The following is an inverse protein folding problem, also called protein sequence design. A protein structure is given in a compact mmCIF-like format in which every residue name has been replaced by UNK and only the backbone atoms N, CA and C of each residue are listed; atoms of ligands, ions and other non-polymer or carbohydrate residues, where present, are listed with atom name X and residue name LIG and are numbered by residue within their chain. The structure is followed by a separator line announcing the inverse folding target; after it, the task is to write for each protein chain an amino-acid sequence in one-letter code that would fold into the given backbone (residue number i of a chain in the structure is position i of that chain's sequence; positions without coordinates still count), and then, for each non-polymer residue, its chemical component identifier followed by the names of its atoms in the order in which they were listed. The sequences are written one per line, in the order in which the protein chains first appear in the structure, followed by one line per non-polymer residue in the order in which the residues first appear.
data_IF_074901999299
#
_entry.id   IF_074901999299
#
_cell.length_a   1.000
_cell.length_b   1.000
_cell.length_c   1.000
_cell.angle_alpha   90.00
_cell.angle_beta   90.00
_cell.angle_gamma   90.00
#
_symmetry.space_group_name_H-M   'P 1'
#
loop_
_entity.id
_entity.type
_entity.pdbx_description
1 polymer ?
#
# COMPACT_ATOMS: atom_id res chain seq x y z
N UNK A 1 -21.29 14.37 85.49
CA UNK A 1 -22.22 14.75 84.45
C UNK A 1 -22.21 15.18 83.18
N UNK A 2 -22.27 14.70 82.36
CA UNK A 2 -22.55 15.26 80.68
C UNK A 2 -21.26 15.29 80.26
N UNK A 3 -20.48 14.43 79.70
CA UNK A 3 -19.33 14.76 78.57
C UNK A 3 -19.85 13.75 77.39
N UNK A 4 -21.18 13.99 76.53
CA UNK A 4 -21.43 13.61 75.38
C UNK A 4 -22.05 14.67 74.39
N UNK A 5 -21.36 14.30 73.10
CA UNK A 5 -22.10 14.28 71.62
C UNK A 5 -22.21 15.85 71.26
N UNK A 6 -21.09 16.48 70.41
CA UNK A 6 -20.93 16.93 69.13
C UNK A 6 -20.23 16.17 67.87
N UNK A 7 -21.11 15.60 67.20
CA UNK A 7 -20.58 14.58 66.22
C UNK A 7 -19.13 16.09 64.94
N UNK A 8 -18.47 14.97 64.67
CA UNK A 8 -17.19 15.66 63.79
C UNK A 8 -18.05 15.51 62.01
N UNK A 9 -18.93 16.87 61.87
CA UNK A 9 -18.64 16.76 60.41
C UNK A 9 -18.54 18.16 59.74
N UNK A 10 -17.67 18.38 59.53
CA UNK A 10 -16.70 18.66 58.88
C UNK A 10 -15.85 18.69 57.39
N UNK A 11 -15.65 16.94 57.19
CA UNK A 11 -14.68 15.92 56.56
C UNK A 11 -15.26 16.07 55.13
N UNK A 12 -16.77 15.98 55.15
CA UNK A 12 -17.44 15.84 53.78
C UNK A 12 -17.46 16.85 53.03
N UNK A 13 -17.50 18.10 53.41
CA UNK A 13 -17.76 19.54 53.00
C UNK A 13 -16.41 19.63 52.19
N UNK A 14 -15.34 19.66 52.80
CA UNK A 14 -14.11 20.21 51.69
C UNK A 14 -14.07 19.30 50.68
N UNK A 15 -14.54 17.84 51.04
CA UNK A 15 -14.17 17.34 49.45
C UNK A 15 -14.95 17.18 48.30
N UNK A 16 -16.56 17.71 48.67
CA UNK A 16 -17.57 17.96 47.89
C UNK A 16 -17.09 19.69 47.20
N UNK A 17 -16.55 20.29 47.94
CA UNK A 17 -16.09 21.54 47.48
C UNK A 17 -15.12 21.42 46.52
N UNK A 18 -14.07 20.28 46.47
CA UNK A 18 -12.95 20.21 45.69
C UNK A 18 -13.16 19.96 44.56
N UNK A 19 -14.20 18.67 44.25
CA UNK A 19 -14.93 18.13 43.70
C UNK A 19 -15.56 18.95 42.16
N UNK A 20 -16.17 19.88 43.20
CA UNK A 20 -17.07 20.81 42.04
C UNK A 20 -16.24 22.39 41.73
N UNK A 21 -15.06 22.00 42.41
CA UNK A 21 -14.15 23.21 41.69
C UNK A 21 -13.60 22.47 40.52
N UNK A 22 -13.08 21.32 40.61
CA UNK A 22 -12.55 19.98 39.76
C UNK A 22 -13.31 19.91 38.53
N UNK A 23 -14.75 19.79 38.41
CA UNK A 23 -15.55 19.57 37.81
C UNK A 23 -15.67 21.10 37.11
N UNK A 24 -16.04 22.09 37.72
CA UNK A 24 -15.75 23.75 37.02
C UNK A 24 -14.38 23.88 36.20
N UNK A 25 -13.31 23.30 36.88
CA UNK A 25 -12.34 23.77 35.86
C UNK A 25 -12.36 22.61 34.80
N UNK A 26 -13.15 21.39 34.63
CA UNK A 26 -13.30 21.01 33.48
C UNK A 26 -14.13 20.99 32.81
N UNK A 27 -14.85 21.54 32.83
CA UNK A 27 -15.78 22.09 31.90
C UNK A 27 -15.60 23.37 31.64
N UNK A 28 -15.20 24.42 32.15
CA UNK A 28 -13.88 25.22 31.46
C UNK A 28 -12.83 24.86 30.72
N UNK A 29 -12.36 24.04 31.01
CA UNK A 29 -11.71 23.36 30.13
C UNK A 29 -12.23 22.83 28.73
N UNK A 30 -13.46 22.31 28.85
CA UNK A 30 -14.33 21.68 27.49
C UNK A 30 -15.19 22.75 27.13
N UNK A 31 -14.91 23.90 27.49
CA UNK A 31 -15.58 25.46 27.33
C UNK A 31 -14.57 26.22 26.57
N UNK A 32 -13.33 25.76 27.11
CA UNK A 32 -12.05 26.81 26.11
C UNK A 32 -12.13 25.81 24.86
N UNK A 33 -12.40 24.12 24.72
CA UNK A 33 -12.08 23.62 24.08
C UNK A 33 -13.26 23.51 23.12
N UNK A 34 -14.48 24.11 23.26
CA UNK A 34 -15.55 23.59 22.51
C UNK A 34 -16.08 25.31 22.13
N UNK A 35 -15.27 26.53 22.65
CA UNK A 35 -15.36 27.95 22.02
C UNK A 35 -14.39 28.76 21.68
N UNK A 36 -12.87 27.92 21.65
CA UNK A 36 -11.88 29.09 21.31
C UNK A 36 -10.72 28.13 20.32
N UNK A 37 -11.31 27.30 19.36
CA UNK A 37 -10.54 27.13 18.08
C UNK A 37 -11.08 27.80 17.26
N UNK A 38 -10.89 29.49 17.67
CA UNK A 38 -10.82 30.17 16.35
C UNK A 38 -10.17 29.76 15.38
N UNK A 39 -10.58 28.68 14.13
CA UNK A 39 -9.68 28.02 13.27
C UNK A 39 -8.81 29.46 13.16
N UNK A 40 -8.08 29.30 12.48
CA UNK A 40 -7.24 30.79 11.75
C UNK A 40 -7.98 30.46 10.16
N UNK A 41 -8.64 31.27 9.78
CA UNK A 41 -9.56 31.23 8.49
C UNK A 41 -8.53 30.89 6.80
N UNK A 42 -8.77 29.61 6.94
CA UNK A 42 -7.60 28.66 5.94
C UNK A 42 -7.67 30.35 4.41
N UNK A 43 -6.22 30.38 4.17
CA UNK A 43 -6.56 31.10 2.93
C UNK A 43 -7.01 30.74 1.95
N UNK A 44 -8.05 31.57 1.49
CA UNK A 44 -8.61 30.98 0.04
C UNK A 44 -7.42 30.45 -1.24
N UNK A 45 -8.18 29.18 -1.36
CA UNK A 45 -7.08 28.11 -1.84
C UNK A 45 -7.00 29.10 -3.29
N UNK A 46 -5.88 29.50 -3.59
CA UNK A 46 -5.05 29.91 -4.80
C UNK A 46 -5.71 28.64 -5.87
N UNK A 47 -6.70 28.62 -6.41
CA UNK A 47 -6.91 27.67 -7.38
C UNK A 47 -5.96 27.60 -8.47
N UNK A 48 -5.29 28.52 -9.06
CA UNK A 48 -4.31 28.27 -10.23
C UNK A 48 -2.74 27.71 -10.17
N UNK A 49 -2.61 28.34 -8.68
CA UNK A 49 -1.39 27.99 -7.64
C UNK A 49 -1.47 26.05 -7.16
N UNK A 50 -2.80 25.63 -6.96
CA UNK A 50 -2.52 24.25 -6.87
C UNK A 50 -2.99 23.65 -8.05
N UNK A 51 -3.79 24.30 -8.65
CA UNK A 51 -3.60 23.19 -10.42
C UNK A 51 -2.10 22.92 -10.51
N UNK A 52 -1.50 24.00 -10.73
CA UNK A 52 0.23 24.17 -11.47
C UNK A 52 0.35 22.96 -10.33
N UNK A 53 0.83 23.08 -9.15
CA UNK A 53 1.25 22.34 -8.52
C UNK A 53 1.03 20.47 -8.01
N UNK A 54 -0.47 20.44 -8.56
CA UNK A 54 -1.21 19.06 -8.90
C UNK A 54 -0.87 18.68 -10.27
N UNK A 55 -0.27 19.58 -11.44
CA UNK A 55 0.15 19.16 -12.80
C UNK A 55 1.46 18.87 -12.91
N UNK A 56 2.12 19.50 -11.64
CA UNK A 56 3.65 19.14 -11.52
C UNK A 56 4.21 17.59 -11.08
N UNK A 57 3.05 17.29 -10.01
CA UNK A 57 3.17 15.60 -9.53
C UNK A 57 2.59 14.97 -10.61
N UNK A 58 1.52 14.86 -10.72
CA UNK A 58 0.20 14.12 -12.27
C UNK A 58 1.52 13.94 -13.08
N UNK A 59 2.06 14.93 -13.72
CA UNK A 59 2.95 14.88 -14.93
C UNK A 59 3.71 13.57 -14.91
N UNK A 60 4.63 13.66 -13.66
CA UNK A 60 5.50 12.34 -13.41
C UNK A 60 5.24 10.87 -12.74
N UNK A 61 3.74 11.13 -12.44
CA UNK A 61 3.60 9.83 -11.31
C UNK A 61 2.68 9.08 -13.18
N UNK A 62 2.35 10.17 -13.96
CA UNK A 62 1.42 8.86 -15.23
C UNK A 62 2.87 8.96 -16.16
N UNK A 63 3.70 9.27 -16.26
CA UNK A 63 4.68 8.86 -16.51
C UNK A 63 5.21 7.74 -16.70
N UNK A 64 5.23 7.97 -15.06
CA UNK A 64 5.74 6.66 -13.74
C UNK A 64 4.82 5.18 -14.18
N UNK A 65 3.47 5.61 -14.03
CA UNK A 65 2.42 4.30 -14.36
C UNK A 65 2.54 3.68 -15.96
N UNK A 66 2.55 4.70 -16.90
CA UNK A 66 2.79 4.55 -18.00
C UNK A 66 4.03 3.37 -18.68
N UNK A 67 5.31 3.85 -17.65
CA UNK A 67 6.39 2.97 -17.73
C UNK A 67 6.10 1.24 -16.95
N UNK A 68 5.27 1.66 -16.31
CA UNK A 68 5.29 0.05 -15.41
C UNK A 68 4.18 -0.50 -16.12
N UNK A 69 3.88 -0.14 -17.24
CA UNK A 69 3.07 -0.69 -18.06
C UNK A 69 3.64 -1.82 -19.15
N UNK A 70 5.09 -0.77 -19.70
CA UNK A 70 5.65 -1.19 -20.87
C UNK A 70 6.63 -2.80 -20.79
N UNK A 71 6.77 -3.11 -19.69
CA UNK A 71 7.30 -4.55 -19.59
C UNK A 71 6.33 -5.85 -20.10
N UNK A 72 4.78 -5.63 -19.14
CA UNK A 72 3.97 -6.25 -19.76
C UNK A 72 3.51 -6.36 -21.13
N UNK A 73 3.69 -5.55 -21.39
CA UNK A 73 3.01 -5.61 -22.96
C UNK A 73 4.31 -5.54 -23.93
N UNK A 74 5.67 -5.31 -23.12
CA UNK A 74 6.75 -6.05 -24.39
C UNK A 74 6.75 -7.46 -23.97
N UNK A 75 6.53 -7.98 -23.02
CA UNK A 75 6.41 -9.81 -22.88
C UNK A 75 5.52 -10.33 -23.39
N UNK A 76 4.28 -9.58 -23.58
CA UNK A 76 3.03 -10.16 -24.09
C UNK A 76 3.85 -10.17 -25.70
N UNK A 77 4.22 -9.19 -26.79
CA UNK A 77 4.89 -8.65 -28.02
C UNK A 77 5.71 -9.62 -28.11
N UNK A 78 6.71 -10.30 -27.09
CA UNK A 78 7.71 -11.39 -27.33
C UNK A 78 6.83 -12.98 -27.02
N UNK A 79 5.99 -12.89 -26.30
CA UNK A 79 4.89 -14.39 -26.12
C UNK A 79 4.87 -14.73 -27.13
N UNK A 80 3.91 -13.43 -27.92
CA UNK A 80 3.05 -13.65 -29.10
C UNK A 80 3.57 -14.30 -30.30
N UNK A 81 4.67 -14.42 -31.01
CA UNK A 81 6.39 -14.61 -31.39
C UNK A 81 5.78 -16.07 -31.02
N UNK A 82 5.66 -16.53 -30.10
CA UNK A 82 6.37 -18.20 -29.98
C UNK A 82 4.88 -18.77 -30.07
N UNK A 83 5.03 -19.73 -31.75
CA UNK A 83 4.55 -20.59 -33.01
C UNK A 83 4.63 -21.74 -32.21
N UNK A 84 3.85 -22.50 -31.77
CA UNK A 84 4.05 -23.43 -31.85
C UNK A 84 2.31 -24.91 -30.68
N UNK A 85 2.44 -25.84 -31.44
CA UNK A 85 1.02 -26.56 -31.01
C UNK A 85 0.85 -26.63 -29.55
N UNK A 86 1.68 -26.71 -28.28
CA UNK A 86 1.35 -26.92 -27.25
C UNK A 86 1.60 -25.42 -25.92
N UNK A 87 1.88 -24.14 -27.39
CA UNK A 87 2.49 -22.96 -26.26
C UNK A 87 0.79 -22.55 -26.06
N UNK A 88 -0.31 -23.06 -26.58
CA UNK A 88 -1.63 -22.86 -25.68
C UNK A 88 -1.68 -22.99 -24.27
N UNK A 89 -1.61 -24.22 -23.94
CA UNK A 89 -1.60 -24.52 -22.10
C UNK A 89 -0.56 -23.74 -21.54
N UNK A 90 0.98 -23.05 -21.58
CA UNK A 90 1.79 -22.46 -20.92
C UNK A 90 1.04 -21.00 -21.46
N UNK A 91 0.49 -20.50 -21.86
CA UNK A 91 -0.10 -19.15 -21.81
C UNK A 91 -1.30 -19.04 -21.26
N UNK A 92 -2.26 -20.13 -21.48
CA UNK A 92 -3.50 -19.73 -20.34
C UNK A 92 -2.74 -20.43 -18.71
N UNK A 93 -1.69 -21.16 -18.76
CA UNK A 93 -1.36 -21.29 -17.21
C UNK A 93 -0.60 -19.71 -16.49
N UNK A 94 -0.15 -19.36 -17.39
CA UNK A 94 0.56 -18.29 -17.27
C UNK A 94 -0.29 -17.35 -16.81
N UNK A 95 -1.09 -16.84 -17.75
CA UNK A 95 -2.79 -15.85 -17.78
C UNK A 95 -2.95 -16.05 -16.33
N UNK A 96 -3.54 -17.61 -15.97
CA UNK A 96 -4.48 -17.92 -14.88
C UNK A 96 -3.42 -17.71 -13.79
N UNK A 97 -2.27 -18.28 -13.41
CA UNK A 97 -1.28 -17.93 -12.39
C UNK A 97 -0.64 -16.40 -12.11
N UNK A 98 -1.09 -15.45 -13.12
CA UNK A 98 -1.00 -13.89 -12.80
C UNK A 98 -2.33 -13.31 -12.22
N UNK A 99 -3.46 -13.98 -13.08
CA UNK A 99 -4.80 -13.35 -12.64
C UNK A 99 -4.75 -13.74 -11.24
N UNK A 100 -4.79 -14.56 -10.44
CA UNK A 100 -4.85 -15.72 -9.16
C UNK A 100 -3.84 -14.70 -8.37
N UNK A 101 -2.44 -14.58 -8.86
CA UNK A 101 -1.79 -13.44 -7.87
C UNK A 101 -2.35 -12.00 -8.00
N UNK A 102 -2.67 -11.45 -8.81
CA UNK A 102 -3.51 -10.24 -9.29
C UNK A 102 -4.85 -10.23 -7.80
N UNK A 103 -5.55 -11.15 -7.78
CA UNK A 103 -6.63 -11.29 -7.47
C UNK A 103 -6.55 -11.48 -5.57
N UNK A 104 -5.39 -12.43 -5.93
CA UNK A 104 -5.06 -12.65 -3.77
C UNK A 104 -3.88 -12.42 -3.44
N UNK A 105 -3.27 -11.57 -4.09
CA UNK A 105 -2.05 -11.16 -3.15
C UNK A 105 -2.20 -9.12 -4.06
N UNK A 106 -2.06 -9.01 -5.29
CA UNK A 106 -1.96 -7.77 -5.40
C UNK A 106 -2.68 -6.61 -5.26
N UNK A 107 -4.08 -7.16 -5.03
CA UNK A 107 -5.50 -6.14 -4.89
C UNK A 107 -5.22 -5.91 -3.19
N UNK A 108 -5.09 -6.76 -2.61
CA UNK A 108 -5.24 -7.09 -1.41
C UNK A 108 -3.77 -5.83 -0.70
N UNK A 109 -2.50 -6.15 -1.28
CA UNK A 109 -1.23 -5.49 -0.98
C UNK A 109 -1.76 -4.11 -1.77
N UNK A 110 -2.35 -3.83 -2.78
CA UNK A 110 -2.28 -2.13 -2.98
C UNK A 110 -3.56 -1.56 -2.45
N UNK A 111 -4.32 -2.25 -1.93
CA UNK A 111 -5.28 -1.68 -0.94
C UNK A 111 -5.37 -1.68 0.33
N UNK A 112 -3.82 -2.21 1.14
CA UNK A 112 -3.24 -1.79 1.75
C UNK A 112 -2.37 -1.17 2.28
N UNK A 113 -1.70 -0.73 0.85
CA UNK A 113 -0.59 0.31 0.54
C UNK A 113 -1.42 1.68 0.31
N UNK A 114 -2.79 1.92 -0.07
CA UNK A 114 -3.62 2.62 -0.14
C UNK A 114 -3.52 3.91 1.05
N UNK A 115 -3.77 3.22 2.22
CA UNK A 115 -3.83 3.32 3.64
C UNK A 115 -2.86 3.89 3.79
N UNK A 116 -1.73 3.64 3.12
CA UNK A 116 -0.41 4.33 3.88
C UNK A 116 -0.43 5.82 2.70
N UNK A 117 -0.95 5.68 1.87
CA UNK A 117 -0.77 7.27 0.87
C UNK A 117 -1.41 8.59 2.00
N UNK A 118 -2.72 7.63 2.23
CA UNK A 118 -3.85 8.89 3.12
C UNK A 118 -2.46 9.21 4.31
N UNK A 119 -2.13 8.18 5.28
CA UNK A 119 -1.53 8.70 6.29
C UNK A 119 -0.09 9.56 6.02
N UNK A 120 0.76 9.22 4.43
CA UNK A 120 1.39 10.23 4.23
C UNK A 120 1.65 11.28 4.15
N UNK A 121 0.33 11.12 3.07
CA UNK A 121 -0.19 12.67 2.40
C UNK A 121 -0.78 13.53 3.78
N UNK A 122 -1.48 13.12 4.84
CA UNK A 122 -2.29 13.88 5.43
C UNK A 122 -0.76 14.47 6.88
N UNK A 123 0.19 13.38 7.13
CA UNK A 123 1.74 13.59 7.84
C UNK A 123 2.07 15.07 7.01
N UNK A 124 2.23 14.97 5.51
CA UNK A 124 2.99 16.08 5.11
C UNK A 124 2.20 17.24 4.99
N UNK A 125 1.02 17.54 4.64
CA UNK A 125 0.24 17.86 4.82
C UNK A 125 0.37 19.14 6.27
N UNK A 126 0.18 17.89 7.27
CA UNK A 126 0.27 18.82 8.65
C UNK A 126 1.55 19.22 9.09
N UNK A 127 2.73 18.90 8.41
CA UNK A 127 4.15 19.51 8.39
C UNK A 127 4.74 17.97 9.56
N UNK A 128 4.32 17.07 9.51
CA UNK A 128 5.08 16.21 10.29
C UNK A 128 6.15 14.71 9.85
N UNK A 129 6.50 15.30 8.97
CA UNK A 129 7.48 14.70 8.55
C UNK A 129 8.45 13.62 9.28
N UNK A 130 8.42 13.30 10.36
CA UNK A 130 8.96 12.48 11.24
C UNK A 130 8.21 11.30 11.60
N UNK A 131 6.26 11.51 11.09
CA UNK A 131 5.86 10.25 11.30
C UNK A 131 5.47 9.35 10.13
N UNK A 132 6.73 9.98 9.08
CA UNK A 132 6.33 9.04 7.40
C UNK A 132 6.80 8.16 7.74
N UNK A 133 8.21 8.13 8.43
CA UNK A 133 9.14 7.08 8.67
C UNK A 133 8.27 5.83 9.43
N UNK A 134 7.84 6.07 10.47
CA UNK A 134 6.80 5.17 11.43
C UNK A 134 6.01 4.58 10.43
N UNK A 135 4.73 5.28 9.58
CA UNK A 135 3.97 4.89 8.76
C UNK A 135 4.79 4.20 8.02
N UNK A 136 5.94 4.43 7.09
CA UNK A 136 6.38 3.46 6.29
C UNK A 136 6.92 2.27 6.95
N UNK A 137 7.56 1.92 8.44
CA UNK A 137 7.89 1.05 8.78
C UNK A 137 6.52 0.00 9.13
N UNK A 138 5.58 0.71 10.00
CA UNK A 138 4.27 0.34 9.73
C UNK A 138 3.90 -0.66 8.65
N UNK A 139 3.61 -0.07 7.32
CA UNK A 139 3.48 -0.57 5.77
C UNK A 139 3.86 -1.62 5.49
N UNK A 140 5.36 -1.47 6.24
CA UNK A 140 6.35 -2.58 5.98
C UNK A 140 5.76 -3.93 6.62
N UNK A 141 5.28 -3.96 8.04
CA UNK A 141 5.02 -4.83 8.78
C UNK A 141 3.98 -5.52 8.37
N UNK A 142 2.70 -4.31 8.33
CA UNK A 142 1.77 -4.86 7.83
C UNK A 142 1.43 -5.79 6.43
N UNK A 143 2.06 -5.25 5.51
CA UNK A 143 2.19 -5.92 4.25
C UNK A 143 3.18 -7.04 4.32
N UNK A 144 4.15 -7.37 5.37
CA UNK A 144 5.10 -8.37 5.49
C UNK A 144 3.72 -9.59 6.06
N UNK A 145 3.32 -9.02 7.22
CA UNK A 145 2.35 -9.84 7.90
C UNK A 145 0.95 -10.60 6.83
N UNK A 146 0.48 -9.79 6.03
CA UNK A 146 -0.43 -9.89 4.94
C UNK A 146 -0.03 -10.95 3.87
N UNK A 147 1.40 -10.80 3.70
CA UNK A 147 2.82 -11.18 2.63
C UNK A 147 2.14 -12.99 3.44
N UNK A 148 2.02 -13.48 4.53
CA UNK A 148 2.24 -14.75 4.75
C UNK A 148 0.78 -15.74 4.30
N UNK A 149 -0.39 -15.05 4.34
CA UNK A 149 -1.36 -15.71 4.07
C UNK A 149 -1.28 -15.52 2.28
N UNK A 150 -0.96 -14.33 1.89
CA UNK A 150 -0.74 -14.09 -0.06
C UNK A 150 -0.09 -15.63 -0.49
N UNK A 151 1.00 -16.07 0.36
CA UNK A 151 2.12 -16.70 -0.34
C UNK A 151 1.43 -17.94 0.01
N UNK A 152 1.04 -18.19 0.88
CA UNK A 152 -0.07 -19.81 1.24
C UNK A 152 -0.71 -19.98 0.59
N UNK A 153 -1.73 -18.62 0.01
CA UNK A 153 -2.58 -19.28 -1.13
C UNK A 153 -2.45 -19.62 -2.16
N UNK A 154 -1.35 -18.76 -2.62
CA UNK A 154 -0.60 -18.95 -3.94
C UNK A 154 -0.09 -20.20 -4.09
N UNK A 155 0.44 -20.92 -2.89
CA UNK A 155 1.41 -21.97 -2.91
C UNK A 155 0.01 -23.16 -2.95
N UNK A 156 -0.52 -23.07 -2.69
CA UNK A 156 -1.64 -23.53 -3.06
C UNK A 156 -3.16 -23.27 -4.53
N UNK A 157 -2.19 -22.92 -5.17
CA UNK A 157 -3.34 -22.82 -6.27
C UNK A 157 -3.51 -24.01 -7.18
N UNK A 158 -2.96 -25.30 -7.24
CA UNK A 158 -3.54 -26.43 -7.61
C UNK A 158 -5.14 -26.91 -7.14
N UNK A 159 -4.96 -26.93 -5.77
CA UNK A 159 -5.94 -27.63 -5.65
C UNK A 159 -7.08 -26.61 -5.52
N UNK A 160 -6.66 -25.44 -5.29
CA UNK A 160 -7.74 -23.73 -5.58
C UNK A 160 -8.33 -24.03 -7.11
N UNK A 161 -7.22 -24.47 -8.05
CA UNK A 161 -7.58 -24.50 -9.31
C UNK A 161 -8.80 -25.95 -9.53
N UNK A 162 -8.31 -26.54 -8.94
CA UNK A 162 -9.05 -27.88 -9.75
C UNK A 162 -10.23 -27.65 -9.24
N UNK A 163 -10.25 -27.36 -7.08
CA UNK A 163 -11.91 -26.64 -6.92
C UNK A 163 -12.67 -26.02 -7.45
N UNK A 164 -12.45 -25.21 -8.63
CA UNK A 164 -13.17 -24.41 -9.82
C UNK A 164 -12.92 -25.14 -10.81
N UNK A 165 -12.69 -26.58 -11.22
CA UNK A 165 -12.95 -26.78 -12.27
C UNK A 165 -12.33 -27.21 -13.18
N UNK A 166 -11.00 -26.60 -13.01
CA UNK A 166 -9.52 -26.33 -14.24
C UNK A 166 -8.99 -27.74 -14.88
N UNK A 167 -9.24 -27.65 -15.56
CA UNK A 167 -8.00 -29.13 -16.56
C UNK A 167 -6.71 -29.73 -15.54
N UNK A 168 -6.70 -30.49 -15.26
CA UNK A 168 -5.14 -31.39 -14.66
C UNK A 168 -4.44 -30.41 -15.39
N UNK A 169 -4.21 -30.50 -16.48
CA UNK A 169 -2.92 -30.39 -17.20
C UNK A 169 -2.41 -28.86 -16.67
N UNK A 170 -3.75 -27.66 -17.11
CA UNK A 170 -3.40 -26.61 -16.80
C UNK A 170 -3.07 -26.20 -15.27
N UNK A 171 -3.72 -26.71 -14.72
CA UNK A 171 -3.46 -26.68 -13.30
C UNK A 171 -2.44 -26.70 -12.74
N UNK A 172 -1.65 -28.23 -12.90
CA UNK A 172 0.03 -28.16 -12.86
C UNK A 172 0.66 -26.99 -12.92
N UNK A 173 0.85 -26.82 -14.64
CA UNK A 173 1.60 -25.72 -15.07
C UNK A 173 1.19 -24.59 -14.65
N UNK A 174 0.11 -23.64 -13.82
CA UNK A 174 -0.35 -22.96 -13.24
C UNK A 174 0.34 -22.75 -11.80
N UNK A 175 0.68 -23.85 -10.84
CA UNK A 175 1.15 -24.38 -9.96
C UNK A 175 2.77 -23.88 -9.78
N UNK A 176 3.63 -24.19 -10.83
CA UNK A 176 4.57 -24.20 -10.90
C UNK A 176 5.00 -22.48 -11.57
N UNK A 177 4.31 -21.64 -12.51
CA UNK A 177 4.37 -20.15 -12.70
C UNK A 177 3.87 -19.57 -11.46
N UNK A 178 2.56 -19.91 -10.72
CA UNK A 178 2.59 -19.40 -9.20
C UNK A 178 3.98 -19.50 -8.20
N UNK A 179 4.32 -20.52 -8.23
CA UNK A 179 5.70 -20.68 -7.14
C UNK A 179 6.90 -19.83 -7.99
N UNK A 180 6.87 -19.69 -9.34
CA UNK A 180 8.09 -19.28 -9.81
C UNK A 180 8.02 -17.74 -9.23
N UNK A 181 6.63 -17.09 -9.16
CA UNK A 181 6.46 -15.85 -9.34
C UNK A 181 6.98 -15.46 -7.82
N UNK A 182 5.95 -16.31 -6.92
CA UNK A 182 5.92 -15.94 -5.49
C UNK A 182 7.60 -14.73 -4.70
N UNK A 183 8.22 -15.66 -5.03
CA UNK A 183 10.06 -14.67 -4.29
C UNK A 183 9.78 -13.09 -4.97
N UNK A 184 9.37 -12.62 -6.12
CA UNK A 184 9.14 -11.03 -6.94
C UNK A 184 7.97 -10.30 -5.37
N UNK A 185 6.89 -11.02 -4.91
CA UNK A 185 6.20 -10.18 -4.64
C UNK A 185 6.74 -9.72 -2.93
N UNK A 186 7.58 -9.91 -2.46
CA UNK A 186 7.66 -9.18 -1.09
C UNK A 186 8.84 -7.85 -1.77
N UNK A 187 9.44 -8.25 -2.72
CA UNK A 187 10.17 -6.80 -3.74
C UNK A 187 9.09 -5.72 -4.28
N UNK A 188 8.31 -6.65 -4.65
CA UNK A 188 6.89 -5.74 -5.25
C UNK A 188 6.23 -4.46 -4.42
N UNK A 189 5.88 -5.56 -3.32
CA UNK A 189 5.50 -4.55 -2.02
C UNK A 189 6.08 -3.61 -1.02
N UNK A 190 7.76 -3.99 -1.01
CA UNK A 190 8.30 -2.56 -0.94
C UNK A 190 8.45 -2.17 -1.80
N UNK A 191 8.98 -2.18 -3.26
CA UNK A 191 8.77 -1.29 -4.31
C UNK A 191 7.36 -0.28 -4.15
N UNK A 192 6.32 -0.42 -3.68
CA UNK A 192 4.95 0.01 -3.88
C UNK A 192 4.60 1.09 -2.81
N UNK A 193 5.66 0.56 -2.01
CA UNK A 193 5.37 1.36 -0.56
C UNK A 193 6.46 2.51 -0.34
N UNK A 194 8.31 2.14 -0.97
CA UNK A 194 8.65 3.16 -1.38
C UNK A 194 7.75 4.37 -2.21
N UNK A 195 7.03 3.77 -3.14
CA UNK A 195 6.71 4.78 -4.34
C UNK A 195 5.79 5.55 -3.70
N UNK A 196 4.79 5.24 -2.94
CA UNK A 196 3.77 5.74 -2.15
C UNK A 196 4.37 6.93 -1.64
N UNK A 197 5.48 6.49 -0.42
CA UNK A 197 6.22 7.53 0.42
C UNK A 197 6.65 8.19 -0.28
N UNK A 198 7.15 8.06 -1.51
CA UNK A 198 8.04 9.41 -2.50
C UNK A 198 6.92 9.95 -3.14
N UNK A 199 6.09 9.62 -3.25
CA UNK A 199 4.75 10.37 -4.16
C UNK A 199 3.76 11.33 -3.12
N UNK A 200 4.11 10.34 -1.90
CA UNK A 200 3.02 11.89 -0.75
C UNK A 200 3.84 12.87 -0.52
N UNK A 201 5.58 12.94 -0.67
CA UNK A 201 6.00 14.08 -0.38
C UNK A 201 6.86 14.46 -1.74
N UNK A 202 6.32 14.67 -2.88
CA UNK A 202 6.41 14.79 -3.89
C UNK A 202 7.45 15.15 -4.99
N UNK A 203 8.35 13.93 -3.50
CA UNK A 203 9.91 13.52 -5.33
C UNK A 203 9.45 12.42 -5.85
N UNK A 204 8.77 12.57 -7.24
CA UNK A 204 8.56 11.70 -7.83
C UNK A 204 9.69 11.64 -8.91
N UNK A 205 11.05 12.47 -8.83
CA UNK A 205 11.94 11.99 -9.96
C UNK A 205 12.99 10.84 -9.94
N UNK A 206 13.02 10.23 -9.23
CA UNK A 206 13.75 9.16 -8.60
C UNK A 206 12.79 7.89 -8.96
N UNK A 207 11.85 7.65 -8.82
CA UNK A 207 10.78 7.37 -9.30
C UNK A 207 10.76 6.80 -10.45
N UNK A 208 10.99 8.18 -11.50
CA UNK A 208 10.70 7.93 -13.05
C UNK A 208 12.06 7.38 -13.38
N UNK A 209 13.33 7.44 -13.06
CA UNK A 209 14.61 7.25 -13.34
C UNK A 209 14.43 5.57 -12.96
N UNK A 210 14.14 5.15 -11.88
CA UNK A 210 13.96 3.20 -11.76
C UNK A 210 13.39 3.10 -12.37
N UNK A 211 12.19 3.41 -13.34
CA UNK A 211 11.32 3.34 -13.64
C UNK A 211 11.70 2.91 -14.89
N UNK A 212 12.57 3.68 -15.79
CA UNK A 212 13.52 3.69 -16.89
C UNK A 212 14.34 2.85 -16.93
N UNK A 213 15.17 2.62 -16.19
CA UNK A 213 16.44 1.64 -15.76
C UNK A 213 15.77 0.37 -15.80
N UNK A 214 14.61 0.13 -14.88
CA UNK A 214 13.92 -0.97 -15.13
C UNK A 214 13.46 -1.88 -15.88
N UNK A 215 13.02 -0.92 -17.16
CA UNK A 215 12.55 -1.27 -18.11
C UNK A 215 13.38 -1.61 -19.57
N UNK A 216 14.59 -0.76 -19.02
CA UNK A 216 16.01 -1.23 -20.04
C UNK A 216 15.99 -2.32 -20.02
N UNK A 217 16.24 -2.89 -18.17
CA UNK A 217 16.82 -3.84 -17.77
C UNK A 217 16.03 -5.24 -18.18
N UNK A 218 14.48 -4.59 -18.31
CA UNK A 218 13.38 -5.71 -18.63
C UNK A 218 13.18 -6.22 -20.64
N UNK A 219 13.47 -5.20 -20.75
CA UNK A 219 13.89 -5.32 -22.27
C UNK A 219 15.18 -6.24 -22.36
N UNK A 220 16.10 -5.59 -22.16
CA UNK A 220 17.39 -6.58 -21.94
C UNK A 220 17.64 -7.75 -21.83
N UNK A 221 16.76 -8.40 -20.51
CA UNK A 221 16.83 -9.35 -20.22
C UNK A 221 15.56 -10.14 -21.02
N UNK A 222 14.73 -9.93 -21.16
CA UNK A 222 13.50 -10.06 -22.52
C UNK A 222 14.00 -10.80 -23.54
N UNK A 223 14.70 -9.64 -24.03
CA UNK A 223 15.39 -10.08 -25.27
C UNK A 223 16.20 -11.23 -24.95
N UNK A 224 17.27 -11.33 -24.23
CA UNK A 224 18.38 -12.23 -23.70
C UNK A 224 17.82 -13.81 -23.76
N UNK A 225 16.88 -13.55 -22.79
CA UNK A 225 15.83 -15.18 -22.30
C UNK A 225 15.34 -15.57 -23.92
N UNK A 226 14.61 -14.34 -24.71
CA UNK A 226 13.70 -14.85 -25.83
C UNK A 226 14.57 -14.98 -26.83
N UNK A 227 15.83 -15.03 -27.09
CA UNK A 227 16.66 -14.99 -28.32
C UNK A 227 18.03 -15.65 -27.92
N UNK A 228 18.44 -15.57 -26.57
CA UNK A 228 19.83 -16.27 -26.08
C UNK A 228 19.76 -17.90 -25.43
N UNK A 229 18.55 -17.63 -24.84
CA UNK A 229 18.42 -19.00 -23.85
C UNK A 229 17.71 -19.69 -24.12
N UNK A 230 18.00 -21.29 -24.31
CA UNK A 230 16.82 -22.19 -24.67
C UNK A 230 15.83 -21.74 -24.30
N UNK A 231 15.21 -21.15 -23.47
CA UNK A 231 13.93 -21.11 -22.71
C UNK A 231 12.78 -20.42 -23.84
N UNK A 232 13.29 -19.59 -24.59
CA UNK A 232 12.83 -19.41 -26.00
C UNK A 232 13.41 -20.41 -27.15
N UNK A 233 12.47 -21.64 -27.06
CA UNK A 233 12.86 -22.84 -27.59
C UNK A 233 12.14 -23.01 -29.19
N UNK A 234 13.09 -23.40 -29.58
CA UNK A 234 13.19 -23.45 -30.99
C UNK A 234 12.09 -24.62 -31.47
#
# INVERSE_FOLDING_TARGET
MDEQLLPKHSSGINGSLRETHSLRDSLVAIETLQSGASNPVEPEPKRIEEARELFRLILPVMGTTMLEFLPGFVSILLAGNIGGANSQHYVDAAAISVMLLNVTAQSLGLGLASALDTLCSQAYGAKRIDKIGIYFQTGVVVLSIALIPMLVVNSFAEPILNLLGQHTNVTYLTRDFSRLMLPGLPFLFLYELVRKVMQCQNVVKPLVVIAVIGNLVNLGAGYGLAYHTSMGFN
#
